data_IF_338129596382
#
_entry.id   IF_338129596382
#
_cell.length_a   1.000
_cell.length_b   1.000
_cell.length_c   1.000
_cell.angle_alpha   90.00
_cell.angle_beta   90.00
_cell.angle_gamma   90.00
#
_symmetry.space_group_name_H-M   'P 1'
#
loop_
_entity.id
_entity.type
_entity.pdbx_description
1 polymer ?
#
# COMPACT_ATOMS: atom_id res chain seq x y z
N UNK A 1 19.45 -7.40 2.46
CA UNK A 1 20.59 -8.71 2.67
C UNK A 1 21.49 -8.86 2.76
N UNK A 2 22.37 -8.09 1.74
CA UNK A 2 23.54 -7.81 1.53
C UNK A 2 23.99 -7.15 2.01
N UNK A 3 23.46 -6.00 2.53
CA UNK A 3 24.07 -4.80 3.34
C UNK A 3 24.05 -5.29 5.10
N UNK A 4 23.28 -6.33 5.78
CA UNK A 4 23.01 -6.92 7.00
C UNK A 4 24.41 -6.73 8.10
N UNK A 5 25.19 -8.35 7.17
CA UNK A 5 26.11 -8.37 7.30
C UNK A 5 27.62 -7.41 7.36
N UNK A 6 27.34 -6.32 6.81
CA UNK A 6 28.71 -4.98 6.75
C UNK A 6 28.77 -4.63 8.08
N UNK A 7 27.41 -4.76 9.19
CA UNK A 7 27.97 -3.90 10.35
C UNK A 7 28.36 -2.30 10.23
N UNK A 8 27.46 -2.27 9.36
CA UNK A 8 27.77 -0.28 8.99
C UNK A 8 26.66 0.39 9.01
N UNK A 9 26.45 1.39 10.19
CA UNK A 9 25.16 2.14 10.34
C UNK A 9 25.12 3.03 9.13
N UNK A 10 25.64 3.40 8.40
CA UNK A 10 25.67 4.40 7.20
C UNK A 10 24.70 3.62 6.28
N UNK A 11 25.27 2.65 6.18
CA UNK A 11 24.60 1.88 4.58
C UNK A 11 22.83 1.35 5.32
N UNK A 12 22.67 0.84 6.44
CA UNK A 12 21.67 0.90 7.09
C UNK A 12 21.02 2.01 6.93
N UNK A 13 21.01 3.27 7.57
CA UNK A 13 20.55 4.61 7.50
C UNK A 13 20.06 4.79 6.21
N UNK A 14 21.19 4.67 5.12
CA UNK A 14 20.40 5.00 3.63
C UNK A 14 19.94 3.91 3.66
N UNK A 15 19.57 2.64 3.11
CA UNK A 15 18.64 1.44 3.49
C UNK A 15 16.90 2.09 3.69
N UNK A 16 17.04 2.40 4.77
CA UNK A 16 16.33 2.84 6.31
C UNK A 16 15.54 4.32 5.24
N UNK A 17 16.06 5.03 5.18
CA UNK A 17 15.90 6.71 4.37
C UNK A 17 14.98 5.99 3.07
N UNK A 18 15.62 5.67 2.11
CA UNK A 18 15.14 5.13 0.94
C UNK A 18 13.85 3.93 1.00
N UNK A 19 13.91 3.32 2.03
CA UNK A 19 12.56 2.88 2.34
C UNK A 19 11.31 3.27 2.81
N UNK A 20 12.09 4.18 4.04
CA UNK A 20 11.02 5.12 5.01
C UNK A 20 10.35 6.29 3.37
N UNK A 21 10.82 6.95 2.72
CA UNK A 21 10.53 7.71 1.58
C UNK A 21 9.72 6.56 0.58
N UNK A 22 9.92 5.44 0.46
CA UNK A 22 9.17 5.03 -0.83
C UNK A 22 8.10 4.64 0.00
N UNK A 23 8.28 4.33 1.28
CA UNK A 23 6.47 4.30 2.03
C UNK A 23 5.85 5.17 1.96
N UNK A 24 6.84 6.43 2.43
CA UNK A 24 6.21 8.04 2.26
C UNK A 24 5.10 7.84 0.52
N UNK A 25 5.82 7.62 -0.11
CA UNK A 25 5.25 7.49 -1.72
C UNK A 25 4.27 6.70 -1.60
N UNK A 26 4.20 5.57 -1.24
CA UNK A 26 3.25 4.53 -1.48
C UNK A 26 2.22 4.87 -1.07
N UNK A 27 2.07 5.16 0.40
CA UNK A 27 1.28 5.68 1.42
C UNK A 27 0.28 7.08 0.35
N UNK A 28 0.81 7.87 0.09
CA UNK A 28 0.26 9.12 -0.68
C UNK A 28 -0.09 8.86 -2.17
N UNK A 29 -0.07 7.91 -2.72
CA UNK A 29 -0.26 7.42 -3.99
C UNK A 29 -1.57 6.73 -3.82
N UNK A 30 -1.51 6.05 -2.84
CA UNK A 30 -2.64 4.76 -2.71
C UNK A 30 -3.84 5.93 -1.69
N UNK A 31 -3.53 7.05 -1.17
CA UNK A 31 -4.84 7.37 -0.25
C UNK A 31 -5.28 8.54 -1.40
N UNK A 32 -4.36 9.00 -2.56
CA UNK A 32 -5.10 9.55 -3.51
C UNK A 32 -5.85 8.65 -4.64
N UNK A 33 -5.27 7.65 -4.65
CA UNK A 33 -5.72 6.33 -5.67
C UNK A 33 -7.83 6.39 -5.29
N UNK A 34 -8.04 5.87 -3.96
CA UNK A 34 -8.83 6.06 -3.41
C UNK A 34 -10.12 7.02 -4.16
N UNK A 35 -9.98 7.96 -3.50
CA UNK A 35 -10.93 8.93 -4.26
C UNK A 35 -11.18 9.27 -5.20
N UNK A 36 -10.07 8.78 -5.98
CA UNK A 36 -10.36 8.86 -7.90
C UNK A 36 -11.54 7.56 -8.31
N UNK A 37 -10.68 6.36 -7.85
CA UNK A 37 -11.90 5.43 -7.91
C UNK A 37 -13.31 5.82 -7.76
N UNK A 38 -13.62 6.03 -6.32
CA UNK A 38 -15.03 6.26 -6.37
C UNK A 38 -15.69 7.27 -6.98
N UNK A 39 -14.70 8.49 -7.68
CA UNK A 39 -15.13 9.63 -8.66
C UNK A 39 -15.77 8.88 -10.10
N UNK A 40 -14.50 8.30 -10.42
CA UNK A 40 -14.72 7.30 -11.44
C UNK A 40 -15.72 6.28 -11.62
N UNK A 41 -15.72 5.43 -10.53
CA UNK A 41 -17.60 4.38 -10.59
C UNK A 41 -18.77 5.06 -10.50
N UNK A 42 -18.51 6.64 -10.18
CA UNK A 42 -19.55 7.43 -10.30
C UNK A 42 -20.45 7.88 -11.52
N UNK A 43 -18.99 8.40 -12.32
CA UNK A 43 -19.19 9.24 -13.78
C UNK A 43 -19.58 7.42 -14.85
N UNK A 44 -19.73 6.42 -14.20
CA UNK A 44 -20.42 5.69 -15.47
C UNK A 44 -21.53 4.96 -14.73
N UNK A 45 -21.90 5.29 -13.75
CA UNK A 45 -23.44 5.54 -13.25
C UNK A 45 -24.22 6.65 -13.94
N UNK A 46 -23.37 7.72 -14.79
CA UNK A 46 -24.65 8.98 -15.33
C UNK A 46 -25.47 9.59 -13.96
N UNK A 47 -24.86 9.84 -12.78
CA UNK A 47 -24.99 10.63 -11.98
C UNK A 47 -24.75 11.85 -11.86
N UNK A 48 -25.62 12.30 -11.41
CA UNK A 48 -26.03 14.01 -11.09
C UNK A 48 -25.03 14.41 -10.56
N UNK A 49 -24.58 15.64 -10.73
CA UNK A 49 -23.94 16.70 -9.57
C UNK A 49 -23.92 16.64 -8.24
N UNK A 50 -25.38 16.60 -7.90
CA UNK A 50 -26.23 16.17 -6.32
C UNK A 50 -25.56 14.33 -5.92
N UNK A 51 -25.13 13.81 -6.24
CA UNK A 51 -24.52 12.46 -5.66
C UNK A 51 -22.79 13.10 -5.58
N UNK A 52 -22.35 13.88 -6.36
CA UNK A 52 -20.92 14.00 -5.90
C UNK A 52 -20.28 14.31 -4.55
N UNK A 53 -21.15 14.88 -3.86
CA UNK A 53 -21.11 14.81 -2.62
C UNK A 53 -21.30 13.62 -1.36
N UNK A 54 -22.25 13.44 -1.97
CA UNK A 54 -22.54 11.50 -1.26
C UNK A 54 -21.16 10.45 -1.57
N UNK A 55 -20.68 10.83 -2.72
CA UNK A 55 -19.43 9.95 -2.94
C UNK A 55 -18.10 10.04 -2.31
N UNK A 56 -17.94 11.77 -2.40
CA UNK A 56 -16.63 12.09 -1.64
C UNK A 56 -17.14 11.81 -0.34
N UNK A 57 -18.39 11.64 0.48
CA UNK A 57 -18.36 11.11 2.12
C UNK A 57 -17.75 9.64 2.16
N UNK A 58 -18.98 9.00 0.99
CA UNK A 58 -18.73 7.17 1.14
C UNK A 58 -16.75 7.26 0.81
N UNK A 59 -16.27 7.74 0.33
CA UNK A 59 -14.92 7.70 0.02
C UNK A 59 -13.69 8.08 1.39
N UNK A 60 -14.47 9.22 1.51
CA UNK A 60 -13.57 9.68 2.72
C UNK A 60 -13.68 8.47 4.34
N UNK A 61 -15.46 7.69 4.47
CA UNK A 61 -15.26 7.08 5.19
C UNK A 61 -14.71 5.40 4.60
N UNK A 62 -14.05 5.17 3.74
CA UNK A 62 -13.50 4.04 3.26
C UNK A 62 -12.09 4.00 3.42
N UNK A 63 -11.67 5.57 3.32
CA UNK A 63 -10.52 5.82 4.13
C UNK A 63 -10.41 5.91 5.18
N UNK A 64 -11.17 6.01 6.46
CA UNK A 64 -11.02 6.04 7.57
C UNK A 64 -11.21 4.61 7.99
N UNK A 65 -11.58 4.04 7.74
CA UNK A 65 -11.89 2.96 7.93
C UNK A 65 -10.68 1.51 7.49
N UNK A 66 -9.96 1.86 6.25
CA UNK A 66 -9.03 1.91 5.38
C UNK A 66 -7.53 2.04 6.06
N UNK A 67 -7.82 3.32 6.50
CA UNK A 67 -6.29 3.72 7.50
C UNK A 67 -6.10 3.28 9.28
N UNK A 68 -7.99 3.14 9.94
CA UNK A 68 -7.76 2.23 10.79
C UNK A 68 -7.33 0.62 10.55
N UNK A 69 -7.34 0.17 9.64
CA UNK A 69 -6.74 -1.47 9.78
C UNK A 69 -5.67 -1.38 9.37
N UNK A 70 -4.91 -0.13 8.62
CA UNK A 70 -3.53 0.14 8.13
C UNK A 70 -2.64 0.61 9.60
N UNK A 71 -3.14 1.35 10.43
CA UNK A 71 -2.71 1.33 11.70
C UNK A 71 -1.75 0.35 12.54
N UNK A 72 -2.90 -1.30 12.19
CA UNK A 72 -2.34 -2.10 13.10
C UNK A 72 -0.50 -2.48 12.53
N UNK A 73 -0.20 -2.23 11.29
CA UNK A 73 0.44 -2.55 11.14
C UNK A 73 2.00 -1.96 11.86
N UNK A 74 2.22 -1.29 12.43
CA UNK A 74 3.00 -0.39 13.21
C UNK A 74 2.92 -1.02 14.31
N UNK A 75 1.86 -1.87 15.06
CA UNK A 75 2.37 -2.99 16.05
C UNK A 75 2.21 -4.17 15.01
N UNK A 76 2.25 -4.77 14.68
CA UNK A 76 2.18 -6.44 13.66
C UNK A 76 3.94 -6.41 12.99
N UNK A 77 4.55 -4.91 12.79
CA UNK A 77 6.14 -5.36 11.67
C UNK A 77 6.67 -5.71 13.25
N UNK A 78 6.77 -4.93 14.44
CA UNK A 78 7.81 -4.76 15.12
C UNK A 78 7.84 -6.70 16.23
N UNK A 79 6.15 -6.81 15.82
CA UNK A 79 6.18 -8.58 16.84
C UNK A 79 6.45 -9.56 15.81
N UNK A 80 6.23 -9.24 13.98
CA UNK A 80 7.22 -10.14 13.18
C UNK A 80 8.70 -10.31 13.28
N UNK A 81 9.05 -8.90 13.34
CA UNK A 81 10.58 -8.95 13.73
C UNK A 81 11.49 -9.35 14.68
N UNK A 82 10.38 -9.20 15.88
CA UNK A 82 11.03 -9.77 17.04
C UNK A 82 11.13 -11.40 17.18
N UNK A 83 9.90 -11.74 16.55
CA UNK A 83 9.70 -12.99 16.66
C UNK A 83 10.75 -13.83 15.56
N UNK A 84 10.92 -13.51 14.74
CA UNK A 84 12.22 -13.32 13.27
C UNK A 84 13.35 -13.30 14.36
N UNK A 85 13.75 -13.05 15.06
CA UNK A 85 14.58 -12.54 15.98
C UNK A 85 15.33 -13.39 17.30
N UNK A 86 14.06 -13.99 17.73
CA UNK A 86 13.82 -14.85 18.74
C UNK A 86 14.01 -15.98 18.03
N UNK A 87 13.42 -16.43 16.85
CA UNK A 87 13.23 -18.16 16.13
C UNK A 87 14.79 -18.49 15.58
N UNK A 88 14.97 -17.21 14.88
CA UNK A 88 16.42 -17.61 13.95
C UNK A 88 17.53 -17.00 14.40
N UNK A 89 17.64 -15.82 15.18
CA UNK A 89 18.59 -15.10 15.80
C UNK A 89 19.17 -13.91 14.87
N UNK A 90 18.16 -13.69 13.67
CA UNK A 90 18.49 -12.69 12.81
C UNK A 90 16.68 -12.09 12.39
N UNK A 91 17.26 -10.94 11.93
CA UNK A 91 16.12 -10.19 10.91
C UNK A 91 15.89 -10.72 9.64
N UNK A 92 16.08 -11.69 9.04
CA UNK A 92 16.50 -11.63 7.61
C UNK A 92 15.12 -12.43 7.30
N UNK A 93 14.94 -13.53 8.25
CA UNK A 93 13.84 -13.97 7.78
C UNK A 93 12.09 -13.45 7.80
N UNK A 94 11.93 -12.47 8.50
CA UNK A 94 11.11 -11.04 8.34
C UNK A 94 11.35 -10.56 7.07
N UNK A 95 12.41 -9.99 6.87
CA UNK A 95 12.65 -9.23 5.68
C UNK A 95 11.96 -10.07 4.33
N UNK A 96 12.44 -11.29 4.05
CA UNK A 96 11.88 -11.88 2.80
C UNK A 96 10.67 -11.99 3.19
N UNK A 97 10.04 -12.27 4.17
CA UNK A 97 8.31 -12.12 4.62
C UNK A 97 7.86 -11.11 3.68
N UNK A 98 8.11 -9.38 4.57
CA UNK A 98 7.92 -8.52 4.33
C UNK A 98 8.09 -8.31 2.72
N UNK A 99 8.94 -8.30 1.92
CA UNK A 99 9.27 -8.53 0.24
C UNK A 99 8.32 -9.45 -0.09
N UNK A 100 8.13 -10.73 -0.04
CA UNK A 100 7.33 -11.13 -0.41
C UNK A 100 5.74 -10.64 0.09
N UNK A 101 5.02 -10.33 0.43
CA UNK A 101 4.14 -9.81 1.07
C UNK A 101 4.10 -8.56 0.16
N UNK A 102 5.09 -7.33 -0.03
CA UNK A 102 5.05 -6.28 -1.04
C UNK A 102 4.68 -6.65 -2.54
N UNK A 103 5.24 -8.01 -2.67
CA UNK A 103 5.22 -8.49 -4.22
C UNK A 103 3.89 -8.85 -4.62
N UNK A 104 2.96 -9.67 -3.55
CA UNK A 104 1.99 -9.97 -3.64
C UNK A 104 0.83 -8.60 -3.79
N UNK A 105 1.49 -7.37 -2.67
CA UNK A 105 0.10 -6.30 -3.09
C UNK A 105 0.58 -5.56 -4.16
N UNK A 106 1.88 -5.38 -5.14
CA UNK A 106 2.01 -4.79 -5.77
C UNK A 106 1.11 -5.74 -7.29
N UNK A 107 1.35 -6.90 -7.19
CA UNK A 107 0.71 -7.91 -8.27
C UNK A 107 -0.71 -7.66 -8.25
N UNK A 108 -1.42 -7.84 -7.18
CA UNK A 108 -2.68 -7.19 -6.85
C UNK A 108 -3.29 -6.29 -7.19
N UNK A 109 -2.55 -5.02 -7.31
CA UNK A 109 -2.73 -3.64 -7.41
C UNK A 109 -2.63 -3.55 -9.07
N UNK A 110 -1.78 -4.15 -9.74
CA UNK A 110 -1.55 -4.44 -11.33
C UNK A 110 -2.64 -4.96 -11.83
N UNK A 111 -2.88 -6.17 -11.13
CA UNK A 111 -4.38 -6.95 -11.42
C UNK A 111 -5.57 -6.55 -11.54
N UNK A 112 -6.00 -5.73 -10.51
CA UNK A 112 -7.44 -4.99 -10.62
C UNK A 112 -6.84 -3.75 -10.84
N UNK A 113 -5.90 -2.84 -11.33
CA UNK A 113 -6.04 -1.08 -11.96
C UNK A 113 -5.07 -1.28 -12.69
N UNK A 114 -4.60 -2.32 -13.57
CA UNK A 114 -3.35 -1.81 -14.56
C UNK A 114 -4.09 -2.91 -16.02
N UNK A 115 -3.95 -4.09 -15.28
CA UNK A 115 -4.36 -4.82 -16.00
C UNK A 115 -5.81 -5.03 -17.21
N UNK A 116 -5.66 -4.36 -18.35
CA UNK A 116 -7.17 -4.24 -19.35
C UNK A 116 -8.15 -4.99 -18.95
N UNK A 117 -9.11 -4.93 -18.16
CA UNK A 117 -10.58 -5.66 -17.85
C UNK A 117 -11.09 -5.10 -18.99
N UNK A 118 -11.37 -6.14 -20.39
CA UNK A 118 -12.27 -5.92 -21.19
C UNK A 118 -13.49 -5.07 -21.16
N UNK A 119 -13.97 -5.12 -20.03
CA UNK A 119 -15.40 -4.67 -19.61
C UNK A 119 -15.52 -2.77 -19.71
N UNK A 120 -14.38 -1.98 -19.92
CA UNK A 120 -14.02 -0.71 -20.01
C UNK A 120 -13.75 -0.25 -21.10
N UNK A 121 -14.02 -1.02 -22.53
CA UNK A 121 -13.71 -1.13 -23.98
C UNK A 121 -14.12 0.02 -24.47
N UNK A 122 -15.04 1.25 -23.84
CA UNK A 122 -15.44 2.42 -23.94
C UNK A 122 -15.66 3.71 -23.86
N UNK A 123 -14.68 3.71 -22.79
CA UNK A 123 -14.30 6.25 -22.73
C UNK A 123 -12.48 5.58 -22.24
N UNK A 124 -12.06 5.78 -23.59
CA UNK A 124 -10.75 6.40 -23.14
C UNK A 124 -10.45 7.93 -22.19
N UNK A 125 -9.80 7.93 -21.04
CA UNK A 125 -9.65 9.01 -20.14
C UNK A 125 -8.13 9.40 -21.13
#
# INVERSE_FOLDING_TARGET
MWALPLQSFWVFLGCFLVLFAATGVGNGSTYRMIPNVFAARGLAIAADASTSASRQRKAAAALGLISAIGAYGGFVIPQILNASQLATGAYVAAFYGFVGAYVVLLALTVFVYVLPRRSLAGQRI
#
